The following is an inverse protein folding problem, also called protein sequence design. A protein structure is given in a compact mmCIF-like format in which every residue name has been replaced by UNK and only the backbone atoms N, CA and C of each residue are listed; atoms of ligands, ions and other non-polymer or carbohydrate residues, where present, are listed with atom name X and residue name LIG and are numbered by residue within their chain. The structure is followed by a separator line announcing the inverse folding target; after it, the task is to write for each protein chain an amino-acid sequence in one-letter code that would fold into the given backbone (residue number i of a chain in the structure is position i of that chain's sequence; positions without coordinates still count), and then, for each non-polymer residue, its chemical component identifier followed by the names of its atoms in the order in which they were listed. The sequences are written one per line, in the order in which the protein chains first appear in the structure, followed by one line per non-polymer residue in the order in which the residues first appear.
data_IF_965492842573
#
_entry.id   IF_965492842573
#
_cell.length_a   1.000
_cell.length_b   1.000
_cell.length_c   1.000
_cell.angle_alpha   90.00
_cell.angle_beta   90.00
_cell.angle_gamma   90.00
#
_symmetry.space_group_name_H-M   'P 1'
#
loop_
_entity.id
_entity.type
_entity.pdbx_description
1 polymer ?
#
# COMPACT_ATOMS: atom_id res chain seq x y z
N UNK A 1 -3.56 10.12 1.47
CA UNK A 1 -4.17 9.24 0.83
C UNK A 1 -4.45 9.38 -0.68
N UNK A 2 -5.73 9.73 -1.13
CA UNK A 2 -6.24 10.21 -1.93
C UNK A 2 -5.54 11.26 -3.07
N UNK A 3 -5.12 12.45 -2.72
CA UNK A 3 -3.95 13.04 -3.33
C UNK A 3 -3.12 12.70 -3.77
N UNK A 4 -2.25 11.63 -3.14
CA UNK A 4 -0.76 11.31 -3.74
C UNK A 4 -1.47 9.94 -4.97
N UNK A 5 -2.07 9.68 -4.47
CA UNK A 5 -3.07 8.45 -5.92
C UNK A 5 -3.27 9.28 -7.01
N UNK A 6 -3.77 10.96 -6.71
CA UNK A 6 -4.28 11.14 -8.22
C UNK A 6 -2.79 11.19 -8.66
N UNK A 7 -1.68 11.67 -7.87
CA UNK A 7 -0.55 11.84 -8.84
C UNK A 7 0.37 10.83 -9.16
N UNK A 8 -0.26 9.75 -8.83
CA UNK A 8 0.71 8.37 -9.36
C UNK A 8 -0.26 7.55 -10.39
N UNK A 9 -1.65 7.88 -10.03
CA UNK A 9 -2.53 7.05 -10.80
C UNK A 9 -3.57 8.21 -11.23
N UNK A 10 -3.66 8.59 -12.13
CA UNK A 10 -4.47 9.70 -12.41
C UNK A 10 -6.26 9.57 -12.09
N UNK A 11 -7.04 9.50 -11.73
CA UNK A 11 -8.60 9.15 -12.04
C UNK A 11 -8.93 7.88 -11.44
N UNK A 12 -7.96 7.22 -10.61
CA UNK A 12 -8.44 5.78 -9.12
C UNK A 12 -8.75 6.50 -8.12
N UNK A 13 -9.92 5.87 -7.68
CA UNK A 13 -10.28 5.77 -6.42
C UNK A 13 -9.79 5.25 -5.63
N UNK A 14 -9.35 5.78 -4.23
CA UNK A 14 -9.03 4.44 -3.01
C UNK A 14 -10.48 4.31 -2.51
N UNK A 15 -10.16 3.23 -2.11
CA UNK A 15 -11.40 2.05 -2.12
C UNK A 15 -10.90 1.31 -0.70
N UNK A 16 -11.44 2.00 1.02
CA UNK A 16 -11.42 1.17 1.86
C UNK A 16 -11.69 -0.52 1.94
N UNK A 17 -10.79 -1.31 2.24
CA UNK A 17 -11.38 -2.75 2.18
C UNK A 17 -10.59 -3.34 3.64
N UNK A 18 -11.43 -4.31 4.26
CA UNK A 18 -10.63 -4.89 5.09
C UNK A 18 -9.85 -6.17 4.61
N UNK A 19 -8.78 -6.32 5.14
CA UNK A 19 -7.94 -7.09 4.61
C UNK A 19 -8.40 -8.67 5.78
N UNK A 20 -7.99 -9.25 4.68
CA UNK A 20 -8.70 -10.67 5.07
C UNK A 20 -7.67 -11.90 5.27
N UNK A 21 -6.31 -11.00 5.77
CA UNK A 21 -4.78 -11.81 6.07
C UNK A 21 -4.35 -11.07 7.22
N UNK A 22 -3.37 -11.95 8.12
CA UNK A 22 -2.67 -11.12 8.97
C UNK A 22 -1.67 -10.24 9.05
N UNK A 23 -1.62 -8.88 9.84
CA UNK A 23 -0.59 -7.96 9.56
C UNK A 23 0.18 -7.76 10.76
N UNK A 24 0.93 -6.52 11.08
CA UNK A 24 0.92 -6.69 12.56
C UNK A 24 0.14 -5.46 13.32
N UNK A 25 -0.55 -4.46 12.04
CA UNK A 25 -1.20 -4.08 12.33
C UNK A 25 -2.96 -4.39 13.78
N UNK A 26 -2.59 -5.69 13.56
CA UNK A 26 -3.30 -6.46 15.09
C UNK A 26 -3.01 -6.04 16.42
N UNK A 27 -1.14 -5.78 16.16
CA UNK A 27 -0.29 -5.98 17.49
C UNK A 27 -0.42 -4.20 17.44
N UNK A 28 -0.19 -2.94 16.90
CA UNK A 28 -0.67 -1.78 16.41
C UNK A 28 -1.87 -1.21 17.41
N UNK A 29 -2.87 -1.92 16.23
CA UNK A 29 -3.84 -1.56 16.55
C UNK A 29 -4.45 -1.54 17.96
N UNK A 30 -4.49 -3.14 18.98
CA UNK A 30 -4.53 -3.83 20.61
C UNK A 30 -3.84 -2.39 20.99
N UNK A 31 -2.95 -1.70 20.56
CA UNK A 31 -2.01 -0.13 21.47
C UNK A 31 -2.55 0.73 21.46
N UNK A 32 -3.76 0.89 20.67
CA UNK A 32 -4.13 1.70 20.62
C UNK A 32 -3.74 3.09 18.92
N UNK A 33 -2.67 2.57 18.23
CA UNK A 33 -2.15 2.91 16.78
C UNK A 33 -2.68 2.59 16.06
N UNK A 34 -3.50 3.60 15.14
CA UNK A 34 -4.42 3.53 13.70
C UNK A 34 -3.07 3.31 12.78
N UNK A 35 -3.39 1.77 12.50
CA UNK A 35 -3.07 1.56 11.30
C UNK A 35 -3.69 1.03 10.14
N UNK A 36 -2.92 1.52 8.70
CA UNK A 36 -3.85 1.66 7.83
C UNK A 36 -2.69 0.79 6.44
N UNK A 37 -3.71 0.04 5.83
CA UNK A 37 -3.26 -0.56 4.55
C UNK A 37 -2.50 0.49 3.44
N UNK A 38 -1.48 0.60 2.65
CA UNK A 38 -1.50 1.89 1.79
C UNK A 38 -1.90 1.32 0.61
N UNK A 39 -1.84 2.31 -0.82
CA UNK A 39 -1.93 1.08 -1.96
C UNK A 39 -0.35 1.94 -2.16
N UNK A 40 -0.09 1.53 -3.32
CA UNK A 40 1.45 1.49 -3.74
C UNK A 40 2.27 0.41 -4.55
N UNK A 41 1.73 -0.85 -4.76
CA UNK A 41 1.96 -1.85 -5.03
C UNK A 41 0.69 -2.41 -5.99
N UNK A 42 0.62 -2.98 -7.18
CA UNK A 42 -0.24 -3.15 -8.05
C UNK A 42 -0.16 -4.78 -8.12
N UNK A 43 -0.94 -6.09 -8.34
CA UNK A 43 -0.47 -7.33 -8.74
C UNK A 43 -1.63 -7.32 -9.91
N UNK A 44 -1.17 -8.58 -10.54
CA UNK A 44 -2.07 -9.14 -11.32
C UNK A 44 -3.01 -9.92 -10.76
N UNK A 45 -4.29 -10.48 -11.54
CA UNK A 45 -5.08 -11.28 -11.15
C UNK A 45 -5.13 -12.45 -10.49
N UNK A 46 -3.64 -13.07 -11.05
CA UNK A 46 -3.77 -14.22 -10.15
C UNK A 46 -2.93 -14.35 -8.79
N UNK A 47 -2.94 -13.07 -8.28
CA UNK A 47 -2.11 -13.15 -6.94
C UNK A 47 -0.87 -13.26 -7.02
N UNK A 48 -0.03 -12.95 -8.25
CA UNK A 48 1.58 -13.10 -8.10
C UNK A 48 2.08 -13.82 -7.89
N UNK A 49 1.31 -15.48 -7.33
CA UNK A 49 1.97 -16.21 -6.93
C UNK A 49 2.43 -16.23 -4.94
N UNK A 50 2.01 -14.79 -4.63
CA UNK A 50 2.12 -15.11 -3.21
C UNK A 50 1.84 -16.04 -2.43
N UNK A 51 2.96 -16.32 -1.37
CA UNK A 51 2.82 -17.53 -0.63
C UNK A 51 3.72 -18.56 -1.24
N UNK A 52 3.81 -18.60 -2.48
CA UNK A 52 3.93 -20.13 -3.83
C UNK A 52 5.49 -19.88 -4.34
N UNK A 53 5.51 -20.69 -5.09
CA UNK A 53 6.72 -21.26 -6.39
C UNK A 53 6.18 -19.80 -7.01
N UNK A 54 7.86 -19.32 -7.30
CA UNK A 54 7.03 -18.01 -8.21
C UNK A 54 6.78 -16.46 -7.83
N UNK A 55 6.56 -16.53 -6.38
CA UNK A 55 6.46 -15.38 -6.05
C UNK A 55 6.88 -14.37 -6.86
N UNK A 56 6.36 -12.64 -7.67
CA UNK A 56 6.85 -12.13 -8.02
C UNK A 56 5.57 -10.85 -7.89
N UNK A 57 6.74 -9.85 -8.55
CA UNK A 57 6.04 -8.52 -9.20
C UNK A 57 6.75 -7.81 -10.08
N UNK A 58 5.93 -6.96 -11.06
CA UNK A 58 6.05 -6.09 -12.04
C UNK A 58 7.47 -5.35 -11.11
N UNK A 59 8.65 -5.28 -12.04
CA UNK A 59 9.68 -4.03 -11.56
C UNK A 59 8.82 -2.89 -11.59
N UNK A 60 8.10 -2.55 -12.63
CA UNK A 60 7.18 -1.09 -12.80
C UNK A 60 6.64 -0.52 -11.18
N UNK A 61 5.71 -1.53 -11.11
CA UNK A 61 5.10 -1.69 -9.75
C UNK A 61 6.04 -1.48 -8.27
N UNK A 62 6.98 -2.23 -8.51
CA UNK A 62 8.03 -1.57 -7.37
C UNK A 62 8.67 -0.70 -7.05
N UNK A 63 8.88 -0.12 -8.74
CA UNK A 63 9.27 1.07 -8.62
C UNK A 63 8.35 2.62 -7.92
N UNK A 64 7.47 2.07 -8.82
CA UNK A 64 5.85 3.20 -8.90
C UNK A 64 5.56 3.49 -6.80
N UNK A 65 5.67 2.30 -6.08
CA UNK A 65 5.39 1.98 -5.24
C UNK A 65 6.30 2.69 -4.41
N UNK A 66 7.10 1.89 -4.40
CA UNK A 66 8.51 3.05 -3.45
C UNK A 66 8.15 4.05 -3.52
N UNK A 67 8.43 4.58 -4.96
CA UNK A 67 8.08 6.18 -4.53
C UNK A 67 6.95 6.82 -4.44
N UNK A 68 6.09 6.25 -4.40
CA UNK A 68 4.47 6.60 -3.94
C UNK A 68 4.76 6.49 -1.84
N UNK A 69 5.48 4.81 -1.65
CA UNK A 69 5.48 5.76 -0.32
C UNK A 69 6.48 6.18 0.32
N UNK A 70 7.51 6.73 -0.37
CA UNK A 70 8.76 7.87 0.16
C UNK A 70 7.57 8.86 0.40
N UNK A 71 6.97 9.55 -0.69
CA UNK A 71 5.88 11.01 -0.60
C UNK A 71 4.98 10.75 0.16
N UNK A 72 4.39 9.53 0.52
CA UNK A 72 3.42 9.09 1.37
C UNK A 72 3.88 9.30 3.00
N UNK A 73 5.17 8.98 3.02
CA UNK A 73 5.73 9.38 4.07
C UNK A 73 6.14 10.69 4.55
N UNK A 74 6.80 11.44 3.64
CA UNK A 74 7.31 12.70 3.89
C UNK A 74 5.92 13.17 4.07
N UNK A 75 4.64 13.16 3.67
CA UNK A 75 3.09 14.26 3.73
C UNK A 75 2.90 13.79 5.03
N UNK A 76 3.20 12.46 5.85
CA UNK A 76 2.68 12.55 6.94
C UNK A 76 3.82 13.10 8.44
N UNK A 77 5.27 12.76 8.07
CA UNK A 77 6.07 13.32 8.81
C UNK A 77 6.50 14.54 9.16
N UNK A 78 5.63 15.12 7.45
CA UNK A 78 5.85 17.08 7.59
C UNK A 78 5.04 17.84 7.91
N UNK A 79 3.74 17.32 8.91
CA UNK A 79 2.63 17.96 9.27
C UNK A 79 3.54 18.01 10.85
N UNK A 80 2.81 19.38 10.85
CA UNK A 80 3.02 19.58 12.35
C UNK A 80 2.02 18.83 13.60
#
# INVERSE_FOLDING_TARGET
MQTLVDTYWPGLKVIPSMANGYTDATFLGAVGIPTYGIPGMWGDPDGNGAHGLDERMEVRSVYVGRDYMFDLVKAYADKP
#
